data_IF_759175921286
#
_entry.id   IF_759175921286
#
_cell.length_a   1.000
_cell.length_b   1.000
_cell.length_c   1.000
_cell.angle_alpha   90.00
_cell.angle_beta   90.00
_cell.angle_gamma   90.00
#
_symmetry.space_group_name_H-M   'P 1'
#
loop_
_entity.id
_entity.type
_entity.pdbx_description
1 polymer ?
#
# COMPACT_ATOMS: atom_id res chain seq x y z
N UNK A 1 -0.09 -3.23 -1.80
CA UNK A 1 -0.91 -2.41 -1.86
C UNK A 1 -1.44 -2.46 -0.40
N UNK A 2 -2.55 -1.17 -0.28
CA UNK A 2 -2.97 -1.02 0.79
C UNK A 2 -4.14 -2.00 1.14
N UNK A 3 -4.76 -1.38 2.65
CA UNK A 3 -6.05 -2.34 3.05
C UNK A 3 -7.02 -2.42 2.00
N UNK A 4 -7.63 -3.59 1.95
CA UNK A 4 -9.10 -3.55 0.98
C UNK A 4 -10.02 -2.33 2.11
N UNK A 5 -10.90 -1.31 1.24
CA UNK A 5 -11.55 -0.52 1.86
C UNK A 5 -12.05 0.14 0.89
N UNK A 6 -13.40 0.74 1.41
CA UNK A 6 -14.67 0.79 0.52
C UNK A 6 -14.17 2.47 -0.18
N UNK A 7 -14.53 2.53 -1.13
CA UNK A 7 -14.54 4.31 -1.84
C UNK A 7 -15.19 5.77 -1.36
N UNK A 8 -14.90 6.09 -0.76
CA UNK A 8 -15.79 7.59 -0.30
C UNK A 8 -16.99 7.32 -1.34
N UNK A 9 -16.90 7.87 -2.30
CA UNK A 9 -18.25 8.02 -3.02
C UNK A 9 -19.75 7.16 -2.73
N UNK A 10 -19.28 6.09 -1.99
CA UNK A 10 -20.67 5.20 -1.51
C UNK A 10 -21.32 6.03 -1.35
N UNK A 11 -20.99 6.88 -0.27
CA UNK A 11 -21.59 7.56 1.04
C UNK A 11 -22.36 8.88 0.26
N UNK A 12 -21.99 9.14 -1.17
CA UNK A 12 -22.56 9.97 -1.59
C UNK A 12 -23.40 9.66 -2.90
N UNK A 13 -23.16 8.70 -3.58
CA UNK A 13 -23.68 7.92 -4.76
C UNK A 13 -24.61 6.59 -4.13
N UNK A 14 -24.40 5.99 -3.26
CA UNK A 14 -25.45 4.82 -2.48
C UNK A 14 -24.73 3.70 -3.02
N UNK A 15 -23.76 3.66 -4.07
CA UNK A 15 -23.48 2.44 -4.77
C UNK A 15 -21.79 2.69 -5.37
N UNK A 16 -21.71 1.73 -5.41
CA UNK A 16 -20.01 0.95 -6.34
C UNK A 16 -20.17 1.32 -7.91
N UNK A 17 -19.23 1.93 -8.02
CA UNK A 17 -19.04 1.65 -9.28
C UNK A 17 -19.13 1.07 -10.17
N UNK A 18 -19.93 0.76 -11.23
CA UNK A 18 -20.40 -0.35 -12.55
C UNK A 18 -20.02 -1.13 -13.26
N UNK A 19 -18.33 -0.35 -13.68
CA UNK A 19 -17.46 -1.43 -14.28
C UNK A 19 -16.30 -1.72 -13.15
N UNK A 20 -15.97 -1.70 -11.54
CA UNK A 20 -15.68 -1.88 -10.43
C UNK A 20 -15.93 -3.60 -10.30
N UNK A 21 -14.47 -4.25 -10.94
CA UNK A 21 -15.39 -5.69 -10.39
C UNK A 21 -14.98 -6.36 -9.13
N UNK A 22 -14.28 -5.94 -7.83
CA UNK A 22 -13.61 -5.99 -7.21
C UNK A 22 -13.75 -5.47 -6.03
N UNK A 23 -13.64 -5.59 -4.51
CA UNK A 23 -13.50 -4.55 -3.69
C UNK A 23 -13.85 -5.42 -2.32
N UNK A 24 -14.44 -4.67 -1.21
CA UNK A 24 -15.00 -5.80 0.04
C UNK A 24 -16.34 -6.36 -0.36
N UNK A 25 -16.97 -5.67 -1.14
CA UNK A 25 -18.50 -5.54 -1.16
C UNK A 25 -18.89 -6.04 -2.82
N UNK A 26 -17.41 -7.03 -3.36
CA UNK A 26 -17.35 -8.31 -4.08
C UNK A 26 -17.52 -9.89 -3.87
N UNK A 27 -17.78 -10.52 -4.49
CA UNK A 27 -17.77 -12.27 -4.92
C UNK A 27 -16.40 -12.38 -4.85
N UNK A 28 -15.39 -11.21 -4.79
CA UNK A 28 -13.74 -11.68 -4.54
C UNK A 28 -13.25 -11.75 -3.55
N UNK A 29 -12.98 -12.97 -2.26
CA UNK A 29 -12.61 -12.57 -1.01
C UNK A 29 -11.36 -12.15 -0.86
N UNK A 30 -10.91 -11.39 -0.08
CA UNK A 30 -9.99 -10.25 0.09
C UNK A 30 -9.47 -9.58 -0.67
N UNK A 31 -10.45 -9.10 -2.11
CA UNK A 31 -9.43 -8.55 -2.90
C UNK A 31 -9.32 -6.75 -2.13
N UNK A 32 -8.69 -6.48 -2.85
CA UNK A 32 -8.62 -4.82 -2.80
C UNK A 32 -9.22 -4.09 -4.24
N UNK A 33 -10.27 -2.96 -3.93
CA UNK A 33 -11.04 -2.04 -4.53
C UNK A 33 -10.07 -2.06 -6.33
N UNK A 34 -11.07 -2.84 -7.41
CA UNK A 34 -10.62 -2.66 -9.22
C UNK A 34 -9.78 -4.23 -9.33
N UNK A 35 -9.67 -5.04 -8.32
CA UNK A 35 -8.51 -6.17 -8.51
C UNK A 35 -9.10 -7.24 -7.85
N UNK A 36 -9.24 -8.41 -8.77
CA UNK A 36 -9.82 -9.41 -8.51
C UNK A 36 -8.65 -10.83 -7.61
N UNK A 37 -8.10 -10.35 -7.31
CA UNK A 37 -6.95 -11.17 -6.17
C UNK A 37 -6.28 -11.87 -6.71
N UNK A 38 -6.37 -12.54 -8.09
CA UNK A 38 -5.75 -13.44 -8.80
C UNK A 38 -4.28 -12.64 -9.62
N UNK A 39 -4.18 -11.34 -9.53
CA UNK A 39 -3.22 -10.79 -9.59
C UNK A 39 -1.74 -10.80 -9.23
N UNK A 40 -0.76 -11.14 -9.68
CA UNK A 40 0.88 -11.58 -9.14
C UNK A 40 1.08 -10.75 -7.45
N UNK A 41 0.55 -9.59 -7.62
CA UNK A 41 0.60 -8.07 -6.41
C UNK A 41 -0.38 -8.40 -5.78
N UNK A 42 -1.32 -8.79 -6.15
CA UNK A 42 -2.88 -9.18 -5.21
C UNK A 42 -2.73 -10.55 -4.14
N UNK A 43 -2.00 -11.37 -4.96
CA UNK A 43 -1.49 -12.25 -4.43
C UNK A 43 -0.99 -12.32 -3.03
N UNK A 44 0.57 -11.53 -3.42
CA UNK A 44 1.59 -11.22 -2.57
C UNK A 44 0.83 -10.34 -1.79
N UNK A 45 -0.06 -9.31 -1.82
CA UNK A 45 -0.25 -8.85 -0.61
C UNK A 45 -1.60 -9.24 -0.08
N UNK A 46 -1.89 -10.32 -0.02
CA UNK A 46 -2.96 -11.36 0.33
C UNK A 46 -1.86 -12.08 1.28
N UNK A 47 -1.19 -12.65 0.51
CA UNK A 47 -0.09 -13.91 1.70
C UNK A 47 0.07 -13.06 3.06
N UNK A 48 0.76 -11.69 2.69
CA UNK A 48 1.05 -10.78 3.81
C UNK A 48 0.41 -10.19 4.57
N UNK A 49 -0.97 -10.28 4.29
CA UNK A 49 -2.17 -9.86 5.04
C UNK A 49 -1.97 -8.13 5.18
N UNK A 50 -1.93 -7.66 3.71
CA UNK A 50 -1.57 -6.00 3.78
C UNK A 50 -0.72 -5.32 4.89
N UNK A 51 0.43 -6.16 5.17
CA UNK A 51 0.86 -5.43 5.77
C UNK A 51 2.41 -4.95 5.16
N UNK A 52 2.75 -3.64 4.97
CA UNK A 52 3.46 -3.08 4.31
C UNK A 52 4.58 -3.04 4.77
N UNK A 53 5.67 -3.24 5.83
CA UNK A 53 6.83 -4.13 5.94
C UNK A 53 7.44 -5.16 5.66
N UNK A 54 6.04 -6.25 5.39
CA UNK A 54 6.15 -7.87 5.41
C UNK A 54 6.28 -7.86 3.41
N UNK A 55 5.20 -6.71 3.09
CA UNK A 55 5.41 -7.14 1.52
C UNK A 55 6.41 -6.48 1.00
N UNK A 56 6.93 -5.50 1.19
CA UNK A 56 8.46 -4.78 0.86
C UNK A 56 9.86 -5.35 1.09
N UNK A 57 9.42 -6.28 1.86
CA UNK A 57 10.75 -7.16 2.67
C UNK A 57 10.55 -8.35 1.52
N UNK A 58 9.77 -9.09 1.59
CA UNK A 58 9.59 -10.65 0.37
C UNK A 58 9.64 -9.81 -1.23
N UNK A 59 9.05 -8.67 -1.51
CA UNK A 59 9.32 -8.19 -2.98
C UNK A 59 11.20 -8.00 -2.95
N UNK A 60 11.36 -6.93 -2.34
CA UNK A 60 13.07 -6.89 -2.16
C UNK A 60 14.17 -8.31 -1.90
N UNK A 61 13.45 -9.46 -0.96
CA UNK A 61 14.48 -10.55 -1.23
C UNK A 61 14.15 -11.60 -2.49
N UNK A 62 12.79 -11.04 -3.10
CA UNK A 62 12.80 -11.82 -4.26
C UNK A 62 13.42 -11.54 -5.48
N UNK A 63 13.86 -10.13 -5.68
CA UNK A 63 14.18 -9.77 -6.43
C UNK A 63 16.10 -9.47 -6.48
N UNK A 64 16.54 -9.80 -4.71
CA UNK A 64 17.78 -10.47 -4.59
C UNK A 64 18.46 -11.67 -5.12
N UNK A 65 17.43 -12.69 -4.67
CA UNK A 65 17.40 -14.32 -5.06
C UNK A 65 17.67 -14.28 -6.35
N UNK A 66 16.84 -13.48 -7.19
CA UNK A 66 17.01 -13.64 -9.14
C UNK A 66 18.07 -12.71 -9.28
N UNK A 67 18.47 -12.72 -8.26
CA UNK A 67 20.73 -11.91 -8.90
C UNK A 67 20.48 -10.39 -8.87
N UNK A 68 19.07 -9.48 -9.22
CA UNK A 68 19.22 -7.93 -9.05
C UNK A 68 19.98 -7.03 -7.93
N UNK A 69 21.03 -6.57 -8.43
CA UNK A 69 20.94 -4.99 -7.18
C UNK A 69 19.69 -4.17 -7.20
N UNK A 70 19.66 -3.99 -5.51
CA UNK A 70 18.78 -3.25 -5.18
C UNK A 70 18.85 -2.03 -4.50
N UNK A 71 19.68 -1.25 -5.61
CA UNK A 71 20.26 -0.09 -4.81
C UNK A 71 19.10 0.85 -4.90
N UNK A 72 18.98 0.92 -5.76
CA UNK A 72 17.68 2.56 -5.92
C UNK A 72 16.26 1.66 -5.83
N UNK A 73 15.19 2.03 -5.00
CA UNK A 73 13.63 1.32 -4.72
C UNK A 73 12.90 2.82 -5.64
N UNK A 74 11.86 2.62 -6.13
CA UNK A 74 10.90 3.78 -6.45
C UNK A 74 9.17 2.82 -5.80
N UNK A 75 8.69 3.41 -4.78
CA UNK A 75 7.87 3.05 -4.23
C UNK A 75 6.22 2.89 -4.94
N UNK A 76 5.33 2.21 -5.50
CA UNK A 76 4.63 2.57 -6.29
C UNK A 76 3.20 2.32 -5.18
N UNK A 77 2.51 2.86 -4.72
CA UNK A 77 1.29 2.58 -3.67
C UNK A 77 0.25 2.06 -4.84
N UNK A 78 -0.79 1.09 -4.85
CA UNK A 78 -1.42 0.95 -5.35
C UNK A 78 -2.54 -0.03 -4.65
N UNK A 79 -4.01 1.03 -5.10
CA UNK A 79 -5.33 0.43 -4.51
C UNK A 79 -6.23 1.03 -4.34
N UNK A 80 -7.43 1.26 -4.41
CA UNK A 80 -8.56 1.50 -3.93
C UNK A 80 -8.25 3.43 -3.86
N UNK A 81 -8.52 4.00 -2.94
CA UNK A 81 -8.55 5.54 -2.53
C UNK A 81 -7.65 5.61 -1.13
N UNK A 82 -6.22 5.39 -1.58
CA UNK A 82 -5.46 5.71 -0.38
C UNK A 82 -5.78 6.85 0.26
N UNK A 83 -5.81 7.97 -0.29
CA UNK A 83 -5.84 9.29 0.46
C UNK A 83 -7.11 9.27 1.45
N UNK A 84 -8.63 8.32 1.06
CA UNK A 84 -9.51 8.61 1.78
C UNK A 84 -8.96 8.07 3.03
N UNK A 85 -8.65 7.44 3.26
CA UNK A 85 -8.19 6.34 4.90
C UNK A 85 -7.40 7.44 5.86
N UNK A 86 -7.56 7.20 7.12
CA UNK A 86 -7.38 7.88 8.23
C UNK A 86 -5.54 8.45 8.20
N UNK A 87 -5.27 9.72 8.61
CA UNK A 87 -3.88 10.34 8.43
C UNK A 87 -2.79 9.59 8.96
N UNK A 88 -3.62 8.89 10.16
CA UNK A 88 -3.05 8.04 11.07
C UNK A 88 -2.39 6.90 10.96
N UNK A 89 -3.42 6.20 9.66
CA UNK A 89 -2.99 4.56 9.12
C UNK A 89 -2.02 5.06 7.62
N UNK A 90 -1.89 6.10 6.97
CA UNK A 90 -0.98 6.62 5.94
C UNK A 90 0.39 7.28 6.45
N UNK A 91 -0.12 7.86 7.53
CA UNK A 91 1.71 7.78 8.28
C UNK A 91 2.64 6.60 8.80
N UNK A 92 1.44 5.58 8.78
CA UNK A 92 1.77 4.29 9.51
C UNK A 92 2.61 3.69 8.64
N UNK A 93 1.55 3.63 7.35
CA UNK A 93 1.92 2.75 6.34
C UNK A 93 3.14 2.86 5.57
N UNK A 94 3.52 4.97 5.21
CA UNK A 94 4.49 5.38 4.57
C UNK A 94 5.44 5.15 5.66
N UNK A 95 5.46 4.88 6.84
CA UNK A 95 6.70 5.07 8.10
C UNK A 95 7.03 3.24 7.87
N UNK A 96 6.48 2.27 7.79
CA UNK A 96 6.93 0.72 7.53
C UNK A 96 7.48 0.56 6.54
N UNK A 97 7.10 1.00 5.36
CA UNK A 97 7.51 1.45 3.98
C UNK A 97 9.14 1.76 4.01
N UNK A 98 9.76 2.56 4.75
CA UNK A 98 10.75 3.23 4.86
C UNK A 98 11.80 2.21 5.64
N UNK A 99 10.91 1.97 6.86
CA UNK A 99 11.34 0.73 8.23
C UNK A 99 12.06 -0.64 7.13
N UNK A 100 11.43 -1.01 6.46
CA UNK A 100 11.10 -1.99 5.66
C UNK A 100 12.58 -1.64 4.76
N UNK A 101 12.65 -1.12 4.06
CA UNK A 101 14.78 -0.83 3.63
C UNK A 101 15.56 -0.20 4.55
N UNK A 102 15.26 0.47 5.33
CA UNK A 102 16.26 0.72 6.56
C UNK A 102 16.58 -0.48 7.60
N UNK A 103 15.62 -1.47 7.65
CA UNK A 103 15.63 -2.70 8.28
C UNK A 103 15.84 -2.25 9.89
N UNK A 104 15.27 -1.09 10.44
CA UNK A 104 15.22 -0.88 11.60
C UNK A 104 13.41 -0.70 12.42
N UNK A 105 13.34 -1.80 13.05
CA UNK A 105 11.91 -1.94 13.76
C UNK A 105 11.29 -0.78 14.48
N UNK A 106 11.20 0.47 13.96
CA UNK A 106 10.97 1.69 14.85
C UNK A 106 9.21 1.60 15.90
N UNK A 107 9.69 0.99 16.71
CA UNK A 107 8.64 1.01 18.05
C UNK A 107 8.66 2.26 18.41
N UNK A 108 8.58 3.13 17.95
CA UNK A 108 9.04 4.67 19.09
C UNK A 108 8.18 5.73 18.88
N UNK A 109 7.29 6.37 19.75
CA UNK A 109 6.36 7.56 19.59
C UNK A 109 7.26 8.85 19.57
N UNK A 110 7.15 9.47 19.29
CA UNK A 110 7.30 10.92 19.34
C UNK A 110 8.87 11.70 18.15
N UNK A 111 8.82 10.77 17.16
CA UNK A 111 9.75 11.81 16.66
C UNK A 111 10.35 11.86 14.83
N UNK A 112 9.06 11.68 14.05
CA UNK A 112 9.22 11.34 12.78
C UNK A 112 8.80 12.63 11.95
N UNK A 113 7.99 13.63 12.61
CA UNK A 113 7.38 14.41 12.03
C UNK A 113 8.21 15.78 11.07
N UNK A 114 9.03 15.59 11.38
CA UNK A 114 10.15 16.85 10.57
C UNK A 114 10.78 16.11 9.50
N UNK A 115 11.28 14.48 9.58
CA UNK A 115 11.41 14.00 7.92
C UNK A 115 10.68 13.56 6.97
N UNK A 116 9.47 13.83 7.90
CA UNK A 116 7.91 13.33 7.21
C UNK A 116 7.49 14.12 6.43
N UNK A 117 7.74 15.68 6.74
CA UNK A 117 6.88 16.58 5.62
C UNK A 117 8.10 17.19 4.40
N UNK A 118 8.99 16.41 4.66
CA UNK A 118 10.37 16.90 3.91
C UNK A 118 10.48 15.55 2.42
N UNK A 119 9.51 14.65 3.04
CA UNK A 119 9.82 13.41 1.97
C UNK A 119 8.15 13.56 1.40
N UNK A 120 6.83 13.84 1.89
CA UNK A 120 6.00 14.15 1.43
C UNK A 120 5.49 15.28 0.31
N UNK A 121 6.39 16.65 0.17
CA UNK A 121 6.68 17.41 -0.68
C UNK A 121 7.28 17.01 -1.54
N UNK A 122 8.55 16.03 -1.85
CA UNK A 122 9.18 15.12 -2.90
C UNK A 122 8.56 13.81 -3.47
N UNK A 123 7.29 13.08 -3.27
CA UNK A 123 6.67 12.39 -3.98
C UNK A 123 5.74 12.90 -4.66
N UNK A 124 6.48 12.44 -5.78
CA UNK A 124 6.04 12.90 -7.70
C UNK A 124 5.15 11.38 -7.51
N UNK A 125 3.40 11.70 -7.05
CA UNK A 125 2.95 10.75 -7.98
C UNK A 125 2.58 11.36 -9.31
N UNK A 126 3.08 10.03 -9.90
CA UNK A 126 2.79 10.33 -11.41
C UNK A 126 0.98 9.39 -11.27
N UNK A 127 0.16 10.32 -11.40
CA UNK A 127 -0.96 9.81 -12.13
C UNK A 127 -0.71 8.99 -13.17
N UNK A 128 -0.72 7.91 -13.65
CA UNK A 128 -0.93 7.27 -14.48
C UNK A 128 -2.65 7.01 -14.94
#
# INVERSE_FOLDING_TARGET
MCKPHRCPHINMTGNICVYCPGGPDSDFEYSTQSYTGYEPTSMRAIRARYNPFLQTRHRVEQLKQLGHSVDKVEFIVMGGTFMCLPEEYRDYFIRNLHDALSGRYQFECGGSSTLFRKIQNKMHWHNY
#
